data_IF_233021195012
#
_entry.id   IF_233021195012
#
_cell.length_a   1.000
_cell.length_b   1.000
_cell.length_c   1.000
_cell.angle_alpha   90.00
_cell.angle_beta   90.00
_cell.angle_gamma   90.00
#
_symmetry.space_group_name_H-M   'P 1'
#
loop_
_entity.id
_entity.type
_entity.pdbx_description
1 polymer ?
#
# COMPACT_ATOMS: atom_id res chain seq x y z
N UNK A 1 12.35 18.11 -20.20
CA UNK A 1 10.97 18.45 -19.42
C UNK A 1 10.05 18.50 -19.30
N UNK A 2 9.23 17.46 -18.70
CA UNK A 2 7.97 17.50 -18.90
C UNK A 2 7.94 16.29 -17.31
N UNK A 3 8.31 16.68 -16.24
CA UNK A 3 7.96 16.07 -15.00
C UNK A 3 6.37 16.81 -14.08
N UNK A 4 5.51 16.90 -15.00
CA UNK A 4 4.33 16.94 -14.68
C UNK A 4 3.65 16.13 -13.50
N UNK A 5 4.58 16.03 -11.89
CA UNK A 5 3.70 15.03 -11.01
C UNK A 5 1.93 15.08 -11.43
N UNK A 6 1.65 13.51 -11.22
CA UNK A 6 0.32 14.18 -11.65
C UNK A 6 -0.56 14.26 -10.14
N UNK A 7 -0.78 15.34 -10.03
CA UNK A 7 -1.32 16.44 -9.10
C UNK A 7 -2.98 15.87 -8.36
N UNK A 8 -3.24 14.33 -9.16
CA UNK A 8 -4.74 14.15 -9.16
C UNK A 8 -4.96 13.39 -7.86
N UNK A 9 -4.50 13.14 -6.76
CA UNK A 9 -3.99 12.06 -5.84
C UNK A 9 -3.91 12.47 -4.55
N UNK A 10 -3.53 13.45 -4.26
CA UNK A 10 -2.98 14.06 -3.00
C UNK A 10 -4.26 14.91 -2.16
N UNK A 11 -4.63 14.18 -1.77
CA UNK A 11 -5.85 14.92 -0.58
C UNK A 11 -5.07 15.75 0.39
N UNK A 12 -5.26 16.78 -0.31
CA UNK A 12 -4.29 17.96 0.52
C UNK A 12 -5.11 18.46 2.06
N UNK A 13 -5.09 17.51 2.43
CA UNK A 13 -5.91 17.69 3.66
C UNK A 13 -5.10 18.70 4.62
N UNK A 14 -5.46 19.73 5.95
CA UNK A 14 -4.63 20.16 6.38
C UNK A 14 -4.14 19.91 7.56
N UNK A 15 -4.68 18.82 7.76
CA UNK A 15 -4.01 18.06 9.16
C UNK A 15 -3.40 16.73 8.29
N UNK A 16 -2.24 16.35 8.83
CA UNK A 16 -1.68 14.59 8.80
C UNK A 16 -1.33 14.19 9.94
N UNK A 17 -1.42 12.94 10.38
CA UNK A 17 -1.22 12.30 11.21
C UNK A 17 0.37 12.28 11.00
N UNK A 18 1.56 12.50 12.04
CA UNK A 18 2.46 12.32 12.10
C UNK A 18 2.43 10.65 13.21
N UNK A 19 3.83 9.64 12.25
CA UNK A 19 4.00 8.74 13.01
C UNK A 19 5.35 8.83 14.40
N UNK A 20 4.76 8.80 15.63
CA UNK A 20 6.51 9.38 16.56
C UNK A 20 6.51 8.09 17.50
N UNK A 21 7.86 7.65 17.56
CA UNK A 21 8.29 6.72 18.79
C UNK A 21 8.48 7.80 20.34
N UNK A 22 7.41 7.92 20.83
CA UNK A 22 7.19 8.66 22.02
C UNK A 22 8.02 7.98 23.15
N UNK A 23 7.90 7.43 23.37
CA UNK A 23 9.15 6.18 24.30
C UNK A 23 10.65 6.90 24.06
N UNK A 24 11.13 6.60 22.89
CA UNK A 24 12.79 6.76 22.12
C UNK A 24 13.08 8.61 22.70
N UNK A 25 11.63 9.23 22.25
CA UNK A 25 12.22 11.25 22.28
C UNK A 25 12.19 11.10 23.68
N UNK A 26 11.21 10.31 24.72
CA UNK A 26 11.51 10.61 26.25
C UNK A 26 12.38 10.05 26.75
N UNK A 27 13.13 9.24 26.33
CA UNK A 27 14.37 8.56 26.62
C UNK A 27 15.61 9.29 26.18
N UNK A 28 15.43 9.90 25.11
CA UNK A 28 17.05 10.61 24.34
C UNK A 28 16.13 12.58 24.23
N UNK A 29 15.90 12.47 25.19
CA UNK A 29 15.92 14.24 24.87
C UNK A 29 16.65 14.96 23.78
N UNK A 30 16.40 15.84 22.56
CA UNK A 30 17.48 16.05 21.93
C UNK A 30 17.72 15.60 20.68
N UNK A 31 17.52 14.12 20.90
CA UNK A 31 17.71 13.29 19.70
C UNK A 31 16.39 13.08 18.08
N UNK A 32 16.85 12.64 17.25
CA UNK A 32 16.10 12.64 15.82
C UNK A 32 14.51 11.58 16.00
N UNK A 33 14.32 11.55 17.27
CA UNK A 33 12.55 11.27 17.72
C UNK A 33 11.96 12.25 18.16
N UNK A 34 12.49 13.61 18.27
CA UNK A 34 12.25 14.58 19.33
C UNK A 34 11.54 15.29 17.72
N UNK A 35 9.76 15.61 18.34
CA UNK A 35 8.62 16.24 16.71
C UNK A 35 9.13 17.65 17.55
N UNK A 36 9.14 18.47 16.79
CA UNK A 36 8.47 20.04 16.79
C UNK A 36 7.55 20.35 16.20
N UNK A 37 6.25 20.92 17.57
CA UNK A 37 4.71 20.89 17.68
C UNK A 37 5.09 22.57 16.97
N UNK A 38 4.23 22.73 15.90
CA UNK A 38 3.29 23.98 15.55
C UNK A 38 2.50 24.40 16.43
N UNK A 39 1.58 25.42 15.82
CA UNK A 39 0.17 25.95 16.44
C UNK A 39 -0.66 25.20 15.73
N UNK A 40 -1.42 24.86 17.17
CA UNK A 40 -2.77 24.03 16.49
C UNK A 40 -2.57 22.76 16.35
N UNK A 41 -1.16 22.04 16.34
CA UNK A 41 -0.87 20.42 16.37
C UNK A 41 -1.60 19.86 17.47
N UNK A 42 -2.44 18.61 17.76
CA UNK A 42 -3.23 17.79 18.37
C UNK A 42 -2.54 16.65 18.81
N UNK A 43 -1.93 16.39 19.94
CA UNK A 43 -1.13 15.64 20.35
C UNK A 43 -2.59 14.34 20.89
N UNK A 44 -2.96 13.21 20.21
CA UNK A 44 -3.60 12.15 20.80
C UNK A 44 -2.66 11.38 21.48
N UNK A 45 -3.21 10.65 22.90
CA UNK A 45 -2.94 9.80 23.69
C UNK A 45 -3.47 8.74 23.66
N UNK A 46 -4.25 7.45 22.94
CA UNK A 46 -4.60 6.45 22.36
C UNK A 46 -4.82 5.39 23.98
N UNK A 47 -5.85 5.13 24.15
CA UNK A 47 -6.08 3.86 25.31
C UNK A 47 -5.33 2.76 25.09
N UNK A 48 -4.57 1.75 25.55
CA UNK A 48 -4.81 1.05 26.11
C UNK A 48 -5.09 -0.89 24.74
N UNK A 49 -4.85 -1.07 23.76
CA UNK A 49 -5.53 -1.72 22.92
C UNK A 49 -4.93 -3.25 22.87
N UNK A 50 -5.33 -4.27 24.09
CA UNK A 50 -4.75 -5.78 24.04
C UNK A 50 -5.09 -6.71 22.69
N UNK A 51 -5.31 -6.02 21.59
CA UNK A 51 -6.07 -6.53 20.56
C UNK A 51 -5.52 -6.31 18.83
N UNK A 52 -5.10 -7.26 18.36
CA UNK A 52 -4.81 -7.00 16.86
C UNK A 52 -5.50 -7.18 15.96
N UNK A 53 -5.85 -5.94 14.82
CA UNK A 53 -6.91 -5.84 14.14
C UNK A 53 -6.27 -6.56 12.94
N UNK A 54 -7.10 -7.54 11.93
CA UNK A 54 -6.49 -7.81 10.62
C UNK A 54 -7.68 -7.38 9.97
N UNK A 55 -7.49 -6.74 8.70
CA UNK A 55 -7.99 -6.46 7.87
C UNK A 55 -7.70 -6.38 6.34
N UNK A 56 -8.41 -6.38 5.30
CA UNK A 56 -7.90 -6.02 3.74
C UNK A 56 -8.54 -7.54 3.43
N UNK A 57 -7.67 -8.07 2.05
CA UNK A 57 -7.80 -9.28 1.54
C UNK A 57 -7.34 -10.80 2.44
N UNK A 58 -7.75 -10.89 3.34
CA UNK A 58 -8.33 -12.11 4.17
C UNK A 58 -9.40 -12.71 4.21
N UNK A 59 -9.95 -13.80 4.55
CA UNK A 59 -10.96 -14.78 4.63
C UNK A 59 -12.04 -14.19 5.17
N UNK A 60 -11.75 -13.73 6.30
CA UNK A 60 -12.88 -13.26 8.05
C UNK A 60 -11.94 -11.76 8.60
N UNK A 61 -12.22 -10.68 8.26
CA UNK A 61 -11.93 -9.51 9.25
C UNK A 61 -11.91 -9.61 10.14
N UNK A 62 -11.57 -9.48 11.17
CA UNK A 62 -11.63 -9.60 12.52
C UNK A 62 -10.49 -9.05 13.64
N UNK A 63 -11.07 -8.75 14.95
CA UNK A 63 -9.64 -8.31 16.04
C UNK A 63 -9.56 -9.39 16.49
N UNK A 64 -8.27 -9.76 17.15
CA UNK A 64 -7.73 -11.22 17.66
C UNK A 64 -6.61 -10.42 18.57
N UNK A 65 -6.97 -11.24 19.97
CA UNK A 65 -5.90 -10.75 21.33
C UNK A 65 -4.58 -10.90 21.12
N UNK A 66 -3.82 -9.94 21.38
CA UNK A 66 -2.65 -9.86 21.38
C UNK A 66 -1.76 -11.42 21.93
N UNK A 67 -1.05 -11.35 21.28
CA UNK A 67 0.40 -12.44 22.29
C UNK A 67 1.73 -12.41 21.66
N UNK A 68 1.95 -12.48 22.90
CA UNK A 68 3.89 -11.99 22.61
C UNK A 68 4.37 -12.80 21.38
N UNK A 69 5.50 -12.70 20.77
CA UNK A 69 6.31 -13.27 20.01
C UNK A 69 5.59 -14.00 18.73
N UNK A 70 4.22 -13.19 18.94
CA UNK A 70 3.10 -13.89 17.44
C UNK A 70 3.46 -13.46 16.36
N UNK A 71 3.72 -13.79 15.83
CA UNK A 71 4.17 -12.96 13.86
C UNK A 71 2.71 -12.66 13.29
N UNK A 72 2.79 -11.78 12.02
CA UNK A 72 1.55 -11.47 11.61
C UNK A 72 0.86 -12.97 10.49
N UNK A 73 1.66 -13.37 10.52
CA UNK A 73 1.00 -14.76 9.47
C UNK A 73 -0.09 -15.52 10.95
N UNK A 74 0.68 -15.69 11.71
CA UNK A 74 -0.47 -16.05 13.50
C UNK A 74 -1.32 -15.18 12.81
N UNK A 75 -1.50 -13.95 13.00
CA UNK A 75 -2.97 -13.60 12.87
C UNK A 75 -3.83 -13.36 11.35
N UNK A 76 -3.40 -13.18 10.27
CA UNK A 76 -4.00 -13.55 9.28
C UNK A 76 -4.42 -14.83 9.46
N UNK A 77 -3.76 -16.10 9.65
CA UNK A 77 -4.60 -17.19 10.46
C UNK A 77 -5.61 -17.29 11.12
N UNK A 78 -5.85 -16.37 12.38
CA UNK A 78 -6.63 -16.18 13.12
C UNK A 78 -7.92 -15.51 12.19
N UNK A 79 -7.71 -14.85 10.97
CA UNK A 79 -8.70 -14.71 9.62
C UNK A 79 -8.72 -15.59 9.16
N UNK A 80 -8.56 -16.50 9.18
CA UNK A 80 -9.28 -17.92 8.11
C UNK A 80 -7.83 -17.59 7.25
N UNK A 81 -6.93 -17.35 7.21
CA UNK A 81 -5.87 -16.88 6.31
C UNK A 81 -6.17 -15.56 4.88
N UNK A 82 -5.24 -15.76 4.20
CA UNK A 82 -5.21 -14.78 2.71
C UNK A 82 -6.17 -15.26 1.89
N UNK A 83 -7.27 -13.94 1.76
CA UNK A 83 -7.91 -14.29 0.45
C UNK A 83 -7.30 -14.65 -1.13
N UNK A 84 -7.77 -15.59 -1.53
CA UNK A 84 -7.17 -15.73 -3.52
C UNK A 84 -6.82 -14.50 -4.14
N UNK A 85 -7.12 -13.35 -3.42
CA UNK A 85 -6.78 -11.94 -4.37
C UNK A 85 -5.76 -11.62 -3.20
N UNK A 86 -5.52 -11.98 -2.73
CA UNK A 86 -4.18 -10.98 -1.67
C UNK A 86 -2.57 -10.66 -2.44
N UNK A 87 -2.30 -9.69 -2.10
CA UNK A 87 -1.11 -9.41 -2.30
C UNK A 87 -0.04 -9.80 -0.96
N UNK A 88 0.14 -10.97 -0.57
CA UNK A 88 1.39 -11.53 0.62
C UNK A 88 2.30 -10.64 0.87
N UNK A 89 2.89 -10.50 0.13
CA UNK A 89 4.41 -9.74 0.02
C UNK A 89 4.08 -8.37 0.31
N UNK A 90 2.96 -7.31 -0.07
CA UNK A 90 2.43 -6.35 -0.24
C UNK A 90 1.88 -5.98 1.95
N UNK A 91 1.80 -7.06 2.42
CA UNK A 91 1.41 -6.41 3.95
C UNK A 91 2.16 -5.78 4.81
N UNK A 92 1.29 -4.94 5.40
CA UNK A 92 1.73 -3.90 5.93
C UNK A 92 0.68 -4.04 7.52
N UNK A 93 1.56 -3.06 8.52
CA UNK A 93 0.97 -2.87 10.02
C UNK A 93 1.32 -1.35 9.83
N UNK A 94 -0.13 -0.86 10.70
CA UNK A 94 0.01 0.57 11.27
C UNK A 94 -0.09 0.22 12.96
N UNK A 95 0.39 1.10 13.66
CA UNK A 95 0.62 0.80 14.77
C UNK A 95 -0.18 2.52 15.40
N UNK A 96 -0.46 2.18 16.32
CA UNK A 96 -1.07 3.00 17.45
C UNK A 96 -0.77 4.66 17.34
N UNK A 97 0.82 4.55 17.54
CA UNK A 97 1.52 5.55 17.46
C UNK A 97 1.71 6.55 15.76
N UNK A 98 0.71 5.83 15.08
CA UNK A 98 0.96 6.16 13.73
C UNK A 98 2.01 5.88 12.73
N UNK A 99 2.85 5.11 13.23
CA UNK A 99 4.13 4.41 12.26
C UNK A 99 3.81 3.31 11.46
N UNK A 100 4.26 3.03 10.64
CA UNK A 100 3.70 1.74 9.56
C UNK A 100 4.99 0.82 9.21
N UNK A 101 5.21 -0.44 9.29
CA UNK A 101 6.00 -1.27 8.87
C UNK A 101 5.18 -2.40 8.05
N UNK A 102 6.42 -2.70 6.87
CA UNK A 102 6.09 -3.38 5.89
C UNK A 102 6.48 -4.81 5.83
N UNK A 103 5.94 -5.81 4.99
CA UNK A 103 6.54 -7.17 5.02
C UNK A 103 5.86 -8.18 6.18
N UNK A 104 6.08 -9.67 5.42
CA UNK A 104 5.07 -10.42 6.79
C UNK A 104 6.22 -10.37 7.85
N UNK A 105 7.39 -10.26 7.81
CA UNK A 105 8.06 -9.86 9.26
C UNK A 105 8.01 -8.93 10.09
N UNK A 106 6.90 -7.89 9.44
CA UNK A 106 6.78 -6.81 10.06
C UNK A 106 6.21 -7.19 11.72
N UNK A 107 7.03 -6.68 12.87
CA UNK A 107 6.30 -6.73 14.05
C UNK A 107 4.84 -6.22 14.76
N UNK A 108 4.54 -7.46 15.42
CA UNK A 108 2.71 -7.44 15.92
C UNK A 108 3.11 -6.51 17.26
N UNK A 109 2.66 -5.61 17.46
CA UNK A 109 2.31 -4.90 18.46
C UNK A 109 0.92 -4.58 18.71
N UNK A 110 0.36 -4.55 20.49
CA UNK A 110 -0.86 -4.43 20.63
C UNK A 110 -1.77 -3.45 20.27
N UNK A 111 -2.84 -3.18 19.86
CA UNK A 111 -3.94 -2.17 19.34
C UNK A 111 -3.08 -2.16 17.80
N UNK A 112 -2.20 -2.73 17.28
CA UNK A 112 -2.17 -2.43 15.69
C UNK A 112 -2.90 -3.02 14.61
N UNK A 113 -3.08 -2.71 13.44
CA UNK A 113 -3.75 -2.87 12.64
C UNK A 113 -2.87 -3.66 11.38
N UNK A 114 -3.16 -4.88 10.98
CA UNK A 114 -2.71 -5.68 9.75
C UNK A 114 -3.39 -5.46 9.11
N UNK A 115 -2.73 -4.82 7.52
CA UNK A 115 -3.75 -4.43 6.47
C UNK A 115 -3.16 -5.49 5.31
N UNK A 116 -3.78 -6.33 4.62
CA UNK A 116 -3.71 -7.47 3.35
C UNK A 116 -3.85 -6.43 2.41
N UNK A 117 -3.26 -6.14 1.15
CA UNK A 117 -4.34 -5.25 0.29
C UNK A 117 -4.55 -6.68 -0.79
N UNK A 118 -5.40 -6.04 -1.63
CA UNK A 118 -5.62 -6.85 -2.70
C UNK A 118 -4.76 -6.62 -4.04
N UNK A 119 -4.91 -7.93 -4.98
CA UNK A 119 -4.65 -7.97 -6.28
C UNK A 119 -5.34 -6.65 -6.94
N UNK A 120 -5.18 -5.33 -7.27
CA UNK A 120 -5.94 -5.40 -8.87
C UNK A 120 -6.27 -6.43 -9.40
N UNK A 121 -7.26 -6.00 -10.28
CA UNK A 121 -7.94 -7.19 -11.48
C UNK A 121 -6.89 -6.19 -12.05
N UNK A 122 -5.89 -7.03 -12.96
CA UNK A 122 -5.74 -6.59 -14.39
C UNK A 122 -6.67 -7.01 -15.69
N UNK A 123 -7.13 -5.69 -16.30
CA UNK A 123 -8.14 -6.12 -17.12
C UNK A 123 -7.54 -6.89 -17.96
N UNK A 124 -8.08 -8.37 -18.29
CA UNK A 124 -7.60 -9.36 -19.61
C UNK A 124 -7.39 -8.63 -20.75
N UNK A 125 -5.88 -9.13 -21.10
CA UNK A 125 -5.16 -8.19 -22.17
C UNK A 125 -6.42 -8.85 -23.22
N UNK A 126 -6.88 -7.99 -24.15
CA UNK A 126 -7.90 -8.53 -25.49
C UNK A 126 -7.30 -8.59 -26.54
N UNK A 127 -6.57 -9.62 -27.04
CA UNK A 127 -5.76 -9.70 -27.62
C UNK A 127 -6.36 -9.52 -29.17
N UNK A 128 -7.59 -9.66 -28.60
CA UNK A 128 -8.30 -9.12 -30.55
C UNK A 128 -8.04 -7.67 -30.97
N UNK A 129 -7.88 -6.57 -29.93
CA UNK A 129 -7.84 -5.39 -29.69
C UNK A 129 -6.00 -5.33 -30.33
N UNK A 130 -4.84 -6.43 -30.06
CA UNK A 130 -3.51 -6.07 -29.91
C UNK A 130 -3.38 -6.45 -31.27
N UNK A 131 -3.84 -7.76 -32.06
CA UNK A 131 -3.74 -8.24 -33.25
C UNK A 131 -4.29 -6.87 -34.63
N UNK A 132 -5.79 -5.65 -34.38
CA UNK A 132 -5.80 -5.07 -34.83
C UNK A 132 -5.09 -4.07 -34.71
N UNK A 133 -4.52 -3.55 -33.52
CA UNK A 133 -3.42 -2.41 -33.70
C UNK A 133 -1.96 -2.76 -34.52
N UNK A 134 -1.76 -3.94 -35.00
CA UNK A 134 -0.83 -4.66 -34.98
C UNK A 134 -1.28 -4.23 -36.69
N UNK A 135 -2.28 -4.60 -37.02
CA UNK A 135 -2.37 -4.31 -38.57
C UNK A 135 -2.81 -2.80 -39.19
N UNK A 136 -3.12 -2.36 -37.95
CA UNK A 136 -3.33 -0.69 -38.56
C UNK A 136 -1.78 -0.38 -38.07
N UNK A 137 -0.68 -0.95 -37.98
CA UNK A 137 0.29 -0.26 -37.97
C UNK A 137 1.32 -1.35 -39.22
N UNK A 138 0.75 -2.02 -39.75
CA UNK A 138 1.59 -2.53 -40.96
C UNK A 138 0.94 -1.66 -41.73
N UNK A 139 -0.22 -0.71 -41.85
CA UNK A 139 -0.35 0.46 -42.90
C UNK A 139 1.35 1.33 -43.29
N UNK A 140 2.19 1.24 -42.64
CA UNK A 140 3.57 2.27 -42.89
C UNK A 140 3.94 1.57 -44.41
N UNK A 141 4.26 -0.21 -44.01
CA UNK A 141 4.83 -1.09 -45.13
C UNK A 141 4.11 -0.80 -46.74
N UNK A 142 2.93 -0.99 -46.66
CA UNK A 142 2.23 -1.22 -47.50
C UNK A 142 2.66 -0.07 -48.84
N UNK A 143 2.31 1.12 -48.23
CA UNK A 143 2.31 2.33 -49.18
C UNK A 143 3.50 2.40 -49.75
N UNK A 144 4.80 2.20 -49.42
CA UNK A 144 6.05 2.19 -49.47
C UNK A 144 6.64 1.22 -50.88
N UNK A 145 5.54 0.01 -50.95
CA UNK A 145 5.61 -1.19 -51.60
C UNK A 145 4.64 -0.60 -52.93
N UNK A 146 3.84 -0.45 -52.68
CA UNK A 146 2.72 -0.32 -53.53
C UNK A 146 3.60 0.84 -54.41
N UNK A 147 3.81 2.45 -53.63
CA UNK A 147 4.36 3.31 -54.46
C UNK A 147 5.92 2.87 -55.53
N UNK A 148 6.40 1.60 -55.32
CA UNK A 148 7.46 1.17 -55.94
C UNK A 148 6.81 0.39 -57.17
N UNK A 149 5.84 -0.06 -56.93
CA UNK A 149 5.27 -1.24 -57.92
C UNK A 149 4.55 0.17 -59.21
N UNK A 150 4.19 0.71 -58.19
CA UNK A 150 3.48 2.32 -59.60
C UNK A 150 4.34 3.03 -60.16
N UNK A 151 5.84 2.96 -59.57
CA UNK A 151 6.88 3.62 -60.38
C UNK A 151 7.59 3.02 -61.38
N UNK A 152 7.30 1.66 -61.76
CA UNK A 152 7.70 1.00 -62.64
C UNK A 152 6.47 0.53 -63.87
#
# INVERSE_FOLDING_TARGET
ERDSLSMVGIDISNVYTVGIDMAEALARPGSDADVVLRDKDVIMVPEYNGTVRVMGAVLYPNSVTYKDGKSLRYYVKSAGGFDNRARKGRAFVIYMNGMVDSGLSAKIRPGCIVIIPSKMAKEPVNWSQVVQMLSSTASMGAVVISAINLAK
#
